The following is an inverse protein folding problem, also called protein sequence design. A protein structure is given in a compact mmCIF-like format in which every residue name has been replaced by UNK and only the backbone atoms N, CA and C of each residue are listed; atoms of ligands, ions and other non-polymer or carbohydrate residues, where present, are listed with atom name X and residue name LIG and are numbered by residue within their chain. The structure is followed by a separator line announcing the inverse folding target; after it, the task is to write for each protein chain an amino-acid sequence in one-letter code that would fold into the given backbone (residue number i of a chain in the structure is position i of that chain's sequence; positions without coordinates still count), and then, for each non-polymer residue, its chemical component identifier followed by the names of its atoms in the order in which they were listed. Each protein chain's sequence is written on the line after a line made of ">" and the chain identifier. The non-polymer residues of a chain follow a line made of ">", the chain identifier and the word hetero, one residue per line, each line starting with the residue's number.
data_IF_961475210168
#
_entry.id   IF_961475210168
#
_cell.length_a   1.000
_cell.length_b   1.000
_cell.length_c   1.000
_cell.angle_alpha   90.00
_cell.angle_beta   90.00
_cell.angle_gamma   90.00
#
_symmetry.space_group_name_H-M   'P 1'
#
loop_
_entity.id
_entity.type
_entity.pdbx_description
1 polymer ?
#
# COMPACT_ATOMS: atom_id res chain seq x y z
N UNK A 1 7.00 17.08 -6.40
CA UNK A 1 6.34 18.22 -6.09
C UNK A 1 5.72 17.35 -4.25
N UNK A 2 4.97 18.79 -3.84
CA UNK A 2 4.61 18.65 -2.31
C UNK A 2 4.02 17.06 -1.97
N UNK A 3 3.06 17.07 -3.05
CA UNK A 3 2.27 15.45 -3.16
C UNK A 3 3.10 14.30 -3.53
N UNK A 4 4.54 13.99 -4.11
CA UNK A 4 5.29 13.42 -4.51
C UNK A 4 6.08 12.71 -2.84
N UNK A 5 6.80 14.42 -2.62
CA UNK A 5 7.08 14.10 -1.41
C UNK A 5 7.14 13.26 0.07
N UNK A 6 5.57 14.05 0.29
CA UNK A 6 4.58 12.99 0.86
C UNK A 6 4.60 11.55 0.41
N UNK A 7 4.00 11.27 -0.72
CA UNK A 7 4.54 9.57 -1.13
C UNK A 7 5.69 9.04 -0.68
N UNK A 8 6.84 9.51 -0.70
CA UNK A 8 7.61 8.93 -0.49
C UNK A 8 7.84 8.77 1.14
N UNK A 9 7.67 10.01 1.58
CA UNK A 9 7.87 9.55 3.26
C UNK A 9 6.82 8.70 3.48
N UNK A 10 5.55 8.45 3.21
CA UNK A 10 4.60 7.39 3.30
C UNK A 10 5.55 6.31 3.17
N UNK A 11 5.61 6.45 1.96
CA UNK A 11 6.62 4.59 1.94
C UNK A 11 8.08 4.31 2.29
N UNK A 12 8.55 4.91 3.19
CA UNK A 12 9.90 4.68 3.87
C UNK A 12 9.51 3.32 4.50
N UNK A 13 10.02 2.07 4.16
CA UNK A 13 9.84 0.97 4.84
C UNK A 13 9.21 -0.15 3.96
N UNK A 14 9.02 0.15 2.97
CA UNK A 14 8.14 0.19 2.03
C UNK A 14 9.02 -1.75 1.83
N UNK A 15 10.04 -1.77 1.56
CA UNK A 15 11.14 -2.56 1.51
C UNK A 15 12.38 -3.04 2.90
N UNK A 16 12.27 -3.67 3.82
CA UNK A 16 12.98 -3.69 4.77
C UNK A 16 13.91 -5.22 4.36
N UNK A 17 14.78 -4.68 5.80
CA UNK A 17 15.85 -6.16 5.92
C UNK A 17 15.32 -6.84 6.98
N UNK A 18 15.50 -7.99 7.67
CA UNK A 18 15.75 -8.41 8.80
C UNK A 18 16.72 -9.32 9.03
N UNK A 19 17.39 -9.24 10.29
CA UNK A 19 18.52 -9.75 10.35
C UNK A 19 18.64 -10.73 11.95
N UNK A 20 19.35 -11.48 12.07
CA UNK A 20 19.95 -12.32 13.34
C UNK A 20 18.54 -12.88 13.59
N UNK A 21 18.14 -13.13 14.27
CA UNK A 21 16.94 -14.38 14.97
C UNK A 21 15.02 -13.70 14.63
N UNK A 22 15.74 -12.30 14.03
CA UNK A 22 14.34 -12.07 14.00
C UNK A 22 13.82 -12.84 12.49
N UNK A 23 15.20 -12.86 11.68
CA UNK A 23 14.61 -13.41 10.34
C UNK A 23 14.71 -14.84 10.58
N UNK A 24 14.41 -15.43 11.38
CA UNK A 24 14.60 -17.26 11.56
C UNK A 24 13.83 -17.56 11.12
N UNK A 25 12.51 -17.34 11.25
CA UNK A 25 11.30 -17.23 10.32
C UNK A 25 11.46 -17.42 8.78
N UNK A 26 12.53 -16.16 8.16
CA UNK A 26 12.82 -16.34 6.43
C UNK A 26 13.50 -16.75 5.89
N UNK A 27 13.93 -17.84 6.39
CA UNK A 27 15.50 -18.36 6.15
C UNK A 27 14.25 -19.87 4.86
N UNK A 28 14.97 -19.83 3.56
CA UNK A 28 14.64 -20.59 2.72
C UNK A 28 13.25 -19.80 2.30
N UNK A 29 12.34 -19.25 2.54
CA UNK A 29 11.07 -18.23 2.36
C UNK A 29 10.87 -16.95 1.96
N UNK A 30 12.26 -16.26 1.68
CA UNK A 30 12.44 -15.44 1.34
C UNK A 30 13.98 -14.79 0.78
N UNK A 31 14.42 -13.50 -0.17
CA UNK A 31 15.84 -13.89 -0.69
C UNK A 31 16.53 -13.07 0.29
N UNK A 32 17.58 -13.75 -0.14
CA UNK A 32 18.52 -13.06 1.18
C UNK A 32 20.17 -12.63 0.45
N UNK A 33 20.52 -11.22 0.82
CA UNK A 33 20.93 -10.55 0.20
C UNK A 33 22.72 -10.93 0.68
N UNK A 34 23.29 -10.03 -0.41
CA UNK A 34 25.15 -11.12 -0.20
C UNK A 34 25.81 -10.35 1.20
N UNK A 35 25.10 -9.52 1.71
CA UNK A 35 25.19 -9.27 3.32
C UNK A 35 24.56 -9.95 4.36
N UNK A 36 24.01 -10.49 4.07
CA UNK A 36 23.06 -12.01 4.82
C UNK A 36 21.92 -11.04 5.33
N UNK A 37 21.36 -10.19 4.99
CA UNK A 37 20.11 -9.66 5.26
C UNK A 37 19.21 -10.58 4.54
N UNK A 38 17.77 -10.59 5.31
CA UNK A 38 16.43 -11.03 4.26
C UNK A 38 15.92 -10.25 3.93
N UNK A 39 15.05 -9.96 3.12
CA UNK A 39 14.56 -8.75 2.44
C UNK A 39 13.18 -9.37 2.20
N UNK A 40 12.43 -8.54 3.24
CA UNK A 40 10.88 -8.27 3.43
C UNK A 40 10.34 -7.19 3.14
N UNK A 41 8.66 -7.22 2.51
CA UNK A 41 8.05 -6.50 2.58
C UNK A 41 6.80 -6.54 3.75
N UNK A 42 6.22 -5.30 4.41
CA UNK A 42 4.85 -5.37 4.94
C UNK A 42 3.70 -5.29 3.99
N UNK A 43 2.80 -6.15 3.83
CA UNK A 43 1.85 -6.62 2.47
C UNK A 43 1.25 -4.86 2.62
N UNK A 44 0.85 -4.33 4.31
CA UNK A 44 0.02 -2.58 3.92
C UNK A 44 1.14 -1.62 3.16
N UNK A 45 2.44 -1.99 2.96
CA UNK A 45 3.42 -1.22 2.56
C UNK A 45 3.47 -1.49 0.93
N UNK A 46 3.37 -2.49 0.44
CA UNK A 46 3.06 -2.93 -0.62
C UNK A 46 2.02 -2.21 -1.45
N UNK A 47 0.86 -2.41 -0.23
CA UNK A 47 -0.32 -1.99 -1.30
C UNK A 47 -0.62 -0.90 -1.42
N UNK A 48 0.46 0.36 -0.40
CA UNK A 48 0.13 1.78 -0.43
C UNK A 48 1.00 2.24 -1.71
N UNK A 49 1.74 0.95 -1.66
CA UNK A 49 2.65 1.70 -3.50
C UNK A 49 2.04 1.34 -4.43
N UNK A 50 1.12 0.23 -4.29
CA UNK A 50 0.14 0.01 -5.66
C UNK A 50 -0.73 1.20 -5.54
N UNK A 51 -1.33 1.40 -4.88
CA UNK A 51 -2.12 2.72 -4.64
C UNK A 51 -1.44 4.21 -5.25
N UNK A 52 -0.19 4.52 -4.99
CA UNK A 52 0.36 5.13 -4.94
C UNK A 52 1.01 4.79 -7.03
N UNK A 53 1.24 3.82 -7.53
CA UNK A 53 1.41 3.76 -8.81
C UNK A 53 0.44 3.68 -9.54
N UNK A 54 -0.90 3.61 -9.40
CA UNK A 54 -2.22 3.89 -9.75
C UNK A 54 -2.33 5.27 -9.92
N UNK A 55 -2.40 6.08 -8.39
CA UNK A 55 -2.60 7.55 -8.73
C UNK A 55 -1.39 7.84 -9.79
N UNK A 56 -0.49 7.78 -10.13
CA UNK A 56 0.73 8.19 -11.21
C UNK A 56 0.39 8.02 -12.52
N UNK A 57 -0.21 6.54 -12.57
CA UNK A 57 -0.80 6.14 -13.93
C UNK A 57 -2.02 6.93 -14.69
N UNK A 58 -2.90 7.14 -13.70
CA UNK A 58 -3.75 8.77 -13.69
C UNK A 58 -3.40 9.59 -14.48
N UNK A 59 -2.09 10.48 -14.57
CA UNK A 59 -1.65 11.73 -14.82
C UNK A 59 -0.02 11.39 -15.52
N UNK A 60 -0.20 10.69 -16.87
CA UNK A 60 0.71 9.67 -17.64
C UNK A 60 1.19 10.86 -18.69
N UNK A 61 0.47 12.45 -18.43
CA UNK A 61 1.57 13.65 -19.07
C UNK A 61 2.24 14.11 -18.13
N UNK A 62 2.19 14.15 -16.62
CA UNK A 62 2.92 14.42 -15.58
C UNK A 62 4.06 13.93 -15.36
N UNK A 63 3.40 12.31 -14.68
CA UNK A 63 4.44 11.16 -14.41
C UNK A 63 4.69 10.27 -15.39
N UNK A 64 5.86 10.72 -16.54
CA UNK A 64 6.63 9.75 -17.19
C UNK A 64 7.12 9.11 -16.95
N UNK A 65 7.01 7.50 -17.80
CA UNK A 65 7.49 6.07 -17.10
C UNK A 65 8.54 5.77 -18.35
N UNK A 66 9.79 5.72 -17.39
CA UNK A 66 10.69 5.09 -17.74
C UNK A 66 11.03 3.91 -18.44
N UNK A 67 9.51 3.19 -17.82
CA UNK A 67 9.64 1.55 -18.47
C UNK A 67 8.67 1.48 -19.92
N UNK A 68 9.20 0.65 -20.30
CA UNK A 68 7.79 0.28 -21.79
C UNK A 68 6.96 0.30 -21.29
N UNK A 69 5.82 0.79 -22.51
CA UNK A 69 4.22 0.99 -22.12
C UNK A 69 3.86 -0.28 -21.51
N UNK A 70 4.25 -1.27 -22.19
CA UNK A 70 3.85 -2.99 -21.58
C UNK A 70 3.81 -3.10 -20.03
N UNK A 71 5.21 -2.60 -20.07
CA UNK A 71 5.71 -3.54 -18.42
C UNK A 71 5.13 -2.17 -17.31
N UNK A 72 4.99 -1.19 -18.07
CA UNK A 72 3.67 -0.23 -17.25
C UNK A 72 2.67 -0.24 -17.08
N UNK A 73 2.08 -1.18 -17.90
CA UNK A 73 0.58 -1.54 -17.88
C UNK A 73 0.43 -2.70 -17.22
N UNK A 74 1.27 -3.28 -17.08
CA UNK A 74 1.49 -5.25 -16.34
C UNK A 74 1.70 -4.81 -14.85
N UNK A 75 2.70 -3.45 -14.82
CA UNK A 75 2.57 -3.19 -13.38
C UNK A 75 1.42 -2.30 -12.90
N UNK A 76 0.44 -1.85 -13.61
CA UNK A 76 -0.55 -1.12 -13.12
C UNK A 76 -1.79 -2.14 -12.61
N UNK A 77 -1.87 -3.13 -13.88
CA UNK A 77 -2.82 -3.72 -13.49
C UNK A 77 -2.99 -5.37 -12.65
N UNK A 78 -1.35 -5.25 -12.15
CA UNK A 78 -0.79 -6.35 -11.05
C UNK A 78 -1.67 -5.05 -9.75
N UNK A 79 -1.05 -4.11 -9.81
CA UNK A 79 -1.54 -2.89 -8.52
C UNK A 79 -2.77 -3.08 -8.19
N UNK A 80 -3.62 -3.08 -9.37
CA UNK A 80 -5.41 -3.24 -9.22
C UNK A 80 -5.82 -4.55 -8.69
N UNK A 81 -5.19 -5.16 -9.27
CA UNK A 81 -5.49 -6.80 -9.23
C UNK A 81 -5.26 -6.81 -7.39
N UNK A 82 -3.85 -6.59 -7.08
CA UNK A 82 -3.64 -6.55 -5.29
C UNK A 82 -4.34 -5.86 -4.27
N UNK A 83 -4.47 -5.11 -4.76
CA UNK A 83 -5.42 -3.68 -4.01
C UNK A 83 -6.97 -4.66 -4.24
N UNK A 84 -7.41 -5.30 -5.05
CA UNK A 84 -8.83 -5.88 -5.22
C UNK A 84 -8.54 -7.03 -4.23
N UNK A 85 -7.64 -7.69 -4.26
CA UNK A 85 -7.13 -8.97 -3.28
C UNK A 85 -7.31 -8.33 -1.58
N UNK A 86 -6.64 -7.37 -1.64
CA UNK A 86 -6.59 -6.65 -0.17
C UNK A 86 -7.71 -6.85 0.57
N UNK A 87 -8.22 -5.97 -0.39
CA UNK A 87 -9.82 -5.59 -0.10
C UNK A 87 -10.72 -6.62 0.46
N UNK A 88 -10.44 -7.88 -0.35
CA UNK A 88 -11.53 -8.86 -0.20
C UNK A 88 -10.71 -9.49 1.36
N UNK A 89 -9.77 -9.94 1.42
CA UNK A 89 -8.63 -10.41 2.50
C UNK A 89 -9.10 -9.38 3.57
N UNK A 90 -9.62 -8.10 3.70
CA UNK A 90 -9.82 -7.34 5.27
C UNK A 90 -11.04 -7.48 5.29
N UNK A 91 -12.20 -7.33 4.17
CA UNK A 91 -13.02 -7.52 4.49
C UNK A 91 -13.90 -7.09 5.67
N UNK A 92 -13.67 -5.59 5.58
CA UNK A 92 -14.47 -4.49 6.56
C UNK A 92 -15.99 -5.40 6.68
N UNK A 93 -16.45 -5.48 7.57
CA UNK A 93 -18.22 -5.56 8.02
C UNK A 93 -18.50 -4.45 8.65
N UNK A 94 -18.03 -3.09 8.46
CA UNK A 94 -18.42 -1.84 9.09
C UNK A 94 -19.59 -2.03 8.19
N UNK A 95 -21.29 -1.67 8.48
CA UNK A 95 -22.41 -1.65 7.86
C UNK A 95 -22.32 -0.14 6.96
N UNK A 96 -22.93 0.24 5.88
CA UNK A 96 -23.06 1.53 4.52
C UNK A 96 -24.25 1.58 4.88
N UNK A 97 -24.50 2.66 6.19
CA UNK A 97 -25.61 3.07 5.98
C UNK A 97 -26.54 4.12 4.73
N UNK A 98 -27.56 4.32 5.03
CA UNK A 98 -28.30 5.24 3.86
C UNK A 98 -29.04 5.97 4.45
N UNK A 99 -28.81 7.01 4.49
CA UNK A 99 -30.16 8.14 4.90
C UNK A 99 -30.48 8.86 3.65
N UNK A 100 -31.59 10.32 3.88
CA UNK A 100 -31.91 11.07 3.02
C UNK A 100 -31.06 11.95 2.71
N UNK A 101 -31.09 12.68 1.65
CA UNK A 101 -29.89 13.74 1.53
C UNK A 101 -30.59 14.65 0.75
N UNK A 102 -31.32 15.94 1.47
CA UNK A 102 -32.05 17.08 0.74
C UNK A 102 -31.58 17.66 -0.01
N UNK A 103 -29.85 17.65 -0.43
CA UNK A 103 -29.39 18.48 -1.01
C UNK A 103 -29.57 17.47 -2.85
N UNK A 104 -29.16 16.60 -2.28
CA UNK A 104 -29.28 15.04 -3.68
C UNK A 104 -30.71 14.76 -4.30
N UNK A 105 -31.37 15.36 -2.99
CA UNK A 105 -32.93 14.74 -3.36
C UNK A 105 -33.45 13.47 -3.33
N UNK A 106 -32.74 12.73 -2.72
CA UNK A 106 -32.32 11.31 -2.83
C UNK A 106 -31.64 10.74 -1.47
N UNK A 107 -31.95 9.67 -1.50
CA UNK A 107 -31.60 8.45 -0.36
C UNK A 107 -29.77 8.18 -0.94
N UNK A 108 -28.71 8.20 -0.48
CA UNK A 108 -26.99 7.90 -0.60
C UNK A 108 -26.85 7.29 0.72
N UNK A 109 -25.75 6.87 0.16
CA UNK A 109 -24.98 6.43 1.52
C UNK A 109 -24.14 7.35 2.19
N UNK A 110 -24.31 7.16 3.97
CA UNK A 110 -23.17 7.40 4.96
C UNK A 110 -22.60 7.08 4.98
N UNK A 111 -20.88 7.93 5.18
CA UNK A 111 -19.45 7.10 5.46
C UNK A 111 -19.47 7.28 7.01
N UNK A 112 -19.97 8.01 7.77
CA UNK A 112 -19.55 8.04 9.20
C UNK A 112 -19.33 7.13 10.40
N UNK A 113 -19.67 6.19 9.58
CA UNK A 113 -19.69 4.58 10.67
C UNK A 113 -18.27 4.51 11.13
N UNK A 114 -17.89 4.39 11.96
CA UNK A 114 -16.75 4.14 13.01
C UNK A 114 -16.26 2.58 12.33
N UNK A 115 -14.42 2.86 12.01
CA UNK A 115 -13.99 1.57 11.37
C UNK A 115 -13.13 1.46 12.56
N UNK A 116 -12.91 -0.36 12.92
CA UNK A 116 -11.97 -0.43 13.94
C UNK A 116 -10.70 -0.54 12.72
N UNK A 117 -9.61 -0.19 12.96
CA UNK A 117 -8.07 -0.55 12.56
C UNK A 117 -7.24 -0.98 13.30
N UNK A 118 -6.37 -1.20 12.78
CA UNK A 118 -4.40 -1.71 13.09
C UNK A 118 -4.00 -0.40 13.46
N UNK A 119 -3.55 0.10 14.63
CA UNK A 119 -2.69 1.56 14.67
C UNK A 119 -1.83 1.37 13.63
N UNK A 120 -1.74 2.28 12.49
CA UNK A 120 -1.18 2.28 11.16
C UNK A 120 0.63 3.01 11.53
N UNK A 121 0.58 3.98 12.55
CA UNK A 121 1.08 4.76 13.49
C UNK A 121 2.42 4.10 13.35
N UNK A 122 1.93 2.68 14.02
CA UNK A 122 3.14 1.78 15.04
C UNK A 122 3.54 0.83 13.94
N UNK A 123 3.02 0.57 12.95
CA UNK A 123 3.05 -0.43 11.82
C UNK A 123 4.38 0.12 10.82
N UNK A 124 4.05 1.29 10.64
CA UNK A 124 4.71 2.17 9.81
C UNK A 124 6.06 2.52 10.53
N UNK A 125 6.03 2.85 11.83
CA UNK A 125 7.87 3.14 12.46
C UNK A 125 8.05 2.26 12.90
N UNK A 126 7.59 0.82 13.06
CA UNK A 126 8.62 -0.78 12.82
C UNK A 126 8.91 -0.83 11.71
N UNK A 127 8.32 -0.37 10.33
CA UNK A 127 8.57 -0.64 9.31
C UNK A 127 9.50 0.26 8.35
N UNK A 128 9.75 1.33 9.32
CA UNK A 128 11.13 2.73 8.82
C UNK A 128 11.97 1.86 9.49
N UNK A 129 11.79 1.54 11.03
CA UNK A 129 13.37 1.04 11.75
C UNK A 129 13.86 0.31 10.98
N UNK A 130 13.44 -0.85 10.37
CA UNK A 130 13.71 -1.90 9.20
C UNK A 130 13.83 -1.57 8.21
N UNK A 131 14.00 -0.01 7.63
CA UNK A 131 13.97 -0.04 6.19
C UNK A 131 15.54 0.12 5.79
N UNK A 132 15.67 -0.51 4.55
CA UNK A 132 16.39 -0.73 3.66
C UNK A 132 16.57 0.24 2.32
N UNK A 133 17.48 1.34 2.86
CA UNK A 133 17.67 2.43 2.14
C UNK A 133 18.08 2.37 0.74
#
# INVERSE_FOLDING_TARGET
>A
MEIDAAWKSLLKGQYMNLVGNEASSMVGHTWKDDHGNYEVALDVMHTLHCVNKVRMALDPDYYKEEESPRIHRMHVDHCLDYLRQTVQCHSDLTPMVFSWSDDAGRVVADWKEPHTCRNFNRVRSWAEDHFRP
#
